data_IF_111354365547
#
_entry.id   IF_111354365547
#
_cell.length_a   1.000
_cell.length_b   1.000
_cell.length_c   1.000
_cell.angle_alpha   90.00
_cell.angle_beta   90.00
_cell.angle_gamma   90.00
#
_symmetry.space_group_name_H-M   'P 1'
#
loop_
_entity.id
_entity.type
_entity.pdbx_description
1 polymer ?
#
# COMPACT_ATOMS: atom_id res chain seq x y z
N UNK A 1 -7.72 5.62 -8.91
CA UNK A 1 -7.82 5.68 -7.39
C UNK A 1 -7.49 4.17 -7.12
N UNK A 2 -6.73 3.41 -5.77
CA UNK A 2 -6.14 2.20 -6.24
C UNK A 2 -5.39 1.82 -5.21
N UNK A 3 -4.84 0.79 -4.82
CA UNK A 3 -3.74 0.06 -3.91
C UNK A 3 -2.39 -0.02 -4.02
N UNK A 4 -1.31 0.47 -3.61
CA UNK A 4 -0.45 -0.02 -4.20
C UNK A 4 0.88 -0.86 -3.16
N UNK A 5 1.68 -2.18 -3.14
CA UNK A 5 2.39 -2.80 -2.34
C UNK A 5 3.46 -1.95 -1.35
N UNK A 6 3.77 -0.72 -1.60
CA UNK A 6 5.12 -0.40 -0.88
C UNK A 6 5.04 -0.02 0.41
N UNK A 7 3.95 0.99 0.51
CA UNK A 7 4.83 1.25 2.43
C UNK A 7 4.08 0.15 3.46
N UNK A 8 3.15 -0.74 3.30
CA UNK A 8 3.17 -1.73 3.81
C UNK A 8 4.53 -2.95 3.89
N UNK A 9 4.39 -3.37 2.44
CA UNK A 9 5.51 -4.35 2.04
C UNK A 9 6.62 -4.19 1.79
N UNK A 10 7.02 -3.35 1.34
CA UNK A 10 7.80 -2.10 0.82
C UNK A 10 8.03 -3.40 -0.77
N UNK A 11 9.51 -3.63 -0.63
CA UNK A 11 9.76 -4.60 -2.20
C UNK A 11 9.97 -6.21 -1.62
N UNK A 12 9.16 -6.50 -0.60
CA UNK A 12 9.00 -7.76 0.11
C UNK A 12 7.70 -8.44 -0.15
N UNK A 13 7.21 -8.44 -1.79
CA UNK A 13 5.84 -8.57 -1.93
C UNK A 13 5.71 -10.27 -3.06
N UNK A 14 4.83 -10.85 -2.89
CA UNK A 14 4.41 -12.17 -3.44
C UNK A 14 3.51 -12.52 -4.43
N UNK A 15 3.14 -13.09 -5.15
CA UNK A 15 1.67 -13.79 -5.31
C UNK A 15 0.55 -13.89 -4.75
N UNK A 16 0.37 -14.88 -3.35
CA UNK A 16 0.08 -15.07 -2.69
C UNK A 16 -1.12 -13.75 -2.10
N UNK A 17 0.35 -12.60 -1.39
CA UNK A 17 0.13 -11.16 -1.29
C UNK A 17 -0.90 -10.22 -2.26
N UNK A 18 -0.91 -10.44 -3.25
CA UNK A 18 -1.02 -9.96 -4.21
C UNK A 18 -2.49 -10.21 -4.79
N UNK A 19 -2.93 -12.03 -4.95
CA UNK A 19 -3.96 -12.50 -4.66
C UNK A 19 -5.22 -12.11 -3.72
N UNK A 20 -4.81 -11.95 -2.70
CA UNK A 20 -5.66 -11.88 -1.03
C UNK A 20 -5.62 -9.94 -1.51
N UNK A 21 -5.17 -9.14 -1.70
CA UNK A 21 -5.05 -7.94 -1.77
C UNK A 21 -6.78 -7.79 -2.68
N UNK A 22 -6.15 -8.65 -3.84
CA UNK A 22 -7.39 -8.22 -4.56
C UNK A 22 -8.67 -8.78 -4.40
N UNK A 23 -8.78 -10.10 -3.78
CA UNK A 23 -10.11 -10.49 -3.13
C UNK A 23 -10.68 -9.47 -1.80
N UNK A 24 -9.38 -8.78 -0.90
CA UNK A 24 -9.83 -8.07 -0.18
C UNK A 24 -10.46 -6.38 -0.63
N UNK A 25 -9.67 -6.40 -1.60
CA UNK A 25 -10.39 -4.94 -2.37
C UNK A 25 -11.81 -5.30 -3.21
N UNK A 26 -12.31 -6.40 -2.87
CA UNK A 26 -13.66 -6.79 -3.67
C UNK A 26 -14.64 -6.80 -3.12
N UNK A 27 -14.29 -7.71 -1.86
CA UNK A 27 -15.14 -8.08 -0.41
C UNK A 27 -15.27 -7.10 0.25
N UNK A 28 -14.41 -6.20 0.75
CA UNK A 28 -14.62 -4.98 1.58
C UNK A 28 -15.36 -3.55 0.81
N UNK A 29 -15.50 -3.83 -0.46
CA UNK A 29 -16.04 -3.07 -1.23
C UNK A 29 -14.91 -1.80 -1.58
N UNK A 30 -14.15 -1.79 -1.74
CA UNK A 30 -13.38 -0.72 -2.24
C UNK A 30 -13.59 -0.67 -3.77
N UNK A 31 -13.53 -1.71 -4.55
CA UNK A 31 -13.68 -1.14 -6.25
C UNK A 31 -15.16 -0.89 -5.90
N UNK A 32 -15.93 -1.17 -5.45
CA UNK A 32 -17.43 -0.53 -5.26
C UNK A 32 -17.14 1.17 -4.79
N UNK A 33 -16.25 1.37 -3.83
CA UNK A 33 -15.84 2.89 -3.73
C UNK A 33 -15.26 3.56 -4.54
N UNK A 34 -15.02 2.78 -6.07
CA UNK A 34 -14.05 3.03 -6.42
C UNK A 34 -12.20 2.95 -7.06
N UNK A 35 -11.68 2.38 -5.86
CA UNK A 35 -10.61 1.71 -6.01
C UNK A 35 -10.48 0.88 -7.07
N UNK A 36 -9.87 0.81 -8.07
CA UNK A 36 -9.99 0.14 -9.16
C UNK A 36 -8.28 -0.97 -9.21
N UNK A 37 -7.32 -0.25 -9.17
CA UNK A 37 -6.00 0.11 -9.72
C UNK A 37 -5.16 -0.94 -8.74
N UNK A 38 -4.99 -2.33 -8.93
CA UNK A 38 -3.83 -2.61 -7.67
C UNK A 38 -2.84 -2.56 -8.19
N UNK A 39 -1.72 -2.33 -7.74
CA UNK A 39 -0.04 -1.72 -8.31
C UNK A 39 0.53 -2.15 -7.51
N UNK A 40 1.46 -3.53 -8.12
CA UNK A 40 2.46 -3.57 -7.75
C UNK A 40 3.96 -3.12 -7.44
N UNK A 41 4.34 -2.72 -6.64
CA UNK A 41 5.52 -1.58 -6.25
C UNK A 41 6.53 -2.71 -6.64
N UNK A 42 7.95 -2.14 -6.11
CA UNK A 42 9.21 -2.99 -6.58
C UNK A 42 9.57 -4.02 -5.77
N UNK A 43 10.20 -5.06 -6.47
CA UNK A 43 10.86 -6.32 -5.62
C UNK A 43 9.82 -7.44 -6.27
N UNK A 44 9.51 -7.52 -7.70
CA UNK A 44 8.52 -8.12 -8.33
C UNK A 44 9.37 -8.89 -9.53
N UNK A 45 10.70 -7.70 -10.25
CA UNK A 45 11.52 -8.58 -10.74
C UNK A 45 12.30 -9.10 -10.01
N UNK A 46 12.92 -10.49 -11.29
CA UNK A 46 13.93 -11.01 -11.16
C UNK A 46 15.34 -10.44 -11.00
N UNK A 47 16.30 -10.56 -10.39
CA UNK A 47 17.72 -9.44 -10.67
C UNK A 47 18.30 -9.82 -11.94
N UNK A 48 18.01 -10.95 -12.69
CA UNK A 48 18.33 -10.85 -13.87
C UNK A 48 17.09 -10.91 -15.17
N UNK A 49 17.49 -10.31 -15.87
CA UNK A 49 16.92 -10.00 -17.16
C UNK A 49 16.77 -11.42 -18.04
N UNK A 50 15.88 -11.49 -18.69
CA UNK A 50 16.04 -13.16 -19.68
C UNK A 50 17.01 -13.16 -20.24
N UNK A 51 17.33 -14.51 -20.93
CA UNK A 51 18.22 -14.24 -21.97
C UNK A 51 17.55 -15.53 -23.09
N UNK A 52 17.61 -14.99 -24.32
CA UNK A 52 18.83 -13.97 -24.77
C UNK A 52 17.83 -12.53 -25.49
N UNK A 53 16.75 -12.58 -24.69
CA UNK A 53 15.61 -11.45 -25.50
C UNK A 53 16.03 -10.35 -24.21
N UNK A 54 16.58 -9.78 -23.09
CA UNK A 54 16.77 -9.16 -22.12
C UNK A 54 15.48 -8.61 -21.64
N UNK A 55 14.14 -9.17 -21.42
CA UNK A 55 13.15 -8.93 -21.23
C UNK A 55 13.54 -8.95 -19.99
N UNK A 56 12.44 -7.64 -19.01
CA UNK A 56 12.28 -8.25 -17.75
C UNK A 56 11.30 -9.15 -17.08
N UNK A 57 11.49 -10.39 -16.49
CA UNK A 57 10.95 -11.25 -16.12
C UNK A 57 10.62 -11.36 -14.20
N UNK A 58 9.79 -11.91 -13.83
CA UNK A 58 9.07 -11.94 -12.45
C UNK A 58 10.54 -12.72 -11.69
N UNK A 59 10.54 -12.50 -10.65
CA UNK A 59 11.39 -13.41 -9.21
C UNK A 59 10.60 -14.72 -9.42
N UNK A 60 11.09 -15.67 -9.82
CA UNK A 60 10.15 -17.32 -9.84
C UNK A 60 10.00 -17.74 -8.41
N UNK A 61 10.63 -17.72 -7.45
CA UNK A 61 10.24 -17.90 -6.03
C UNK A 61 8.71 -16.74 -5.56
N UNK A 62 9.30 -15.64 -5.89
CA UNK A 62 7.78 -14.55 -5.26
C UNK A 62 6.55 -14.77 -6.65
N UNK A 63 7.04 -15.26 -7.67
CA UNK A 63 5.62 -15.04 -8.67
C UNK A 63 6.00 -16.70 -9.33
N UNK A 64 5.73 -17.54 -8.65
CA UNK A 64 6.21 -19.16 -9.72
C UNK A 64 5.07 -19.42 -10.84
N UNK A 65 3.98 -18.62 -10.55
CA UNK A 65 3.25 -18.72 -12.32
C UNK A 65 3.36 -17.35 -12.63
N UNK A 66 4.07 -16.19 -12.76
CA UNK A 66 4.41 -15.35 -13.32
C UNK A 66 3.50 -14.27 -13.18
N UNK A 67 3.68 -12.99 -13.74
CA UNK A 67 2.76 -11.88 -14.47
C UNK A 67 1.63 -12.00 -14.90
N UNK A 68 1.01 -13.00 -15.74
CA UNK A 68 0.06 -13.07 -16.29
C UNK A 68 -0.77 -13.94 -15.39
N UNK A 69 -0.53 -14.44 -14.83
CA UNK A 69 -1.41 -15.34 -14.26
C UNK A 69 -2.28 -14.53 -12.48
N UNK A 70 -1.48 -13.78 -12.28
CA UNK A 70 -1.82 -12.70 -11.19
C UNK A 70 -2.47 -11.59 -11.98
N UNK A 71 -2.29 -10.94 -13.39
CA UNK A 71 -2.76 -9.88 -13.93
C UNK A 71 -4.04 -10.73 -14.34
N UNK A 72 -4.36 -11.63 -14.72
CA UNK A 72 -5.50 -12.23 -15.38
C UNK A 72 -5.90 -12.61 -13.91
N UNK A 73 -5.79 -12.68 -12.90
CA UNK A 73 -6.30 -12.95 -11.57
C UNK A 73 -7.30 -11.67 -10.98
N UNK A 74 -6.50 -10.57 -11.09
CA UNK A 74 -6.90 -9.19 -10.84
C UNK A 74 -8.02 -8.80 -11.92
N UNK A 75 -7.85 -9.16 -13.11
CA UNK A 75 -8.66 -9.01 -13.88
C UNK A 75 -9.78 -9.77 -13.75
N UNK A 76 -9.74 -10.89 -13.31
CA UNK A 76 -11.37 -11.62 -13.30
C UNK A 76 -12.40 -11.01 -12.12
N UNK A 77 -10.97 -10.34 -11.01
CA UNK A 77 -12.34 -9.67 -10.01
C UNK A 77 -12.86 -8.62 -10.55
N UNK A 78 -12.58 -7.63 -11.54
CA UNK A 78 -13.31 -6.41 -12.23
C UNK A 78 -12.04 -5.53 -11.47
N UNK A 79 -10.70 -5.40 -11.35
CA UNK A 79 -9.72 -4.58 -10.84
C UNK A 79 -8.69 -4.05 -12.19
N UNK A 80 -7.95 -3.50 -11.83
CA UNK A 80 -7.14 -3.29 -13.03
C UNK A 80 -5.60 -3.30 -12.47
N UNK A 81 -4.79 -4.04 -13.40
CA UNK A 81 -3.18 -4.54 -12.73
C UNK A 81 -2.21 -3.00 -12.89
N UNK A 82 -1.70 -2.34 -11.99
CA UNK A 82 0.08 -2.06 -11.94
C UNK A 82 0.70 -2.61 -11.69
N UNK A 83 2.05 -1.91 -12.66
CA UNK A 83 3.41 -2.41 -12.37
C UNK A 83 4.41 -1.23 -12.01
N UNK A 84 5.37 -1.40 -11.34
CA UNK A 84 6.45 -0.93 -11.39
C UNK A 84 7.82 -0.96 -12.18
N UNK A 85 8.56 0.47 -13.04
CA UNK A 85 9.71 0.03 -13.30
C UNK A 85 9.97 1.56 -13.07
N UNK A 86 11.26 1.81 -13.47
CA UNK A 86 12.20 2.66 -13.00
C UNK A 86 13.07 3.73 -14.28
N UNK A 87 12.64 5.09 -14.45
CA UNK A 87 13.53 5.35 -15.60
C UNK A 87 15.15 5.86 -15.37
N UNK A 88 15.78 4.33 -15.40
CA UNK A 88 16.99 4.17 -14.52
C UNK A 88 17.53 2.73 -14.80
N UNK A 89 18.67 2.41 -14.67
CA UNK A 89 19.82 1.70 -15.26
C UNK A 89 19.53 0.29 -14.36
N UNK A 90 19.20 0.94 -13.02
CA UNK A 90 18.46 -0.18 -11.81
C UNK A 90 17.30 0.65 -11.32
N UNK A 91 16.91 -0.34 -10.43
CA UNK A 91 15.25 0.52 -9.93
C UNK A 91 16.05 0.39 -9.00
N UNK A 92 15.17 1.42 -7.72
CA UNK A 92 15.60 1.93 -6.53
C UNK A 92 15.65 0.60 -4.97
N UNK A 93 15.88 -0.55 -6.26
CA UNK A 93 15.74 -2.13 -4.68
C UNK A 93 17.19 -2.85 -6.05
N UNK A 94 17.99 -2.22 -6.30
CA UNK A 94 18.73 -2.36 -7.69
C UNK A 94 18.73 -3.93 -7.93
N UNK A 95 17.35 -3.57 -8.34
CA UNK A 95 16.80 -4.70 -9.82
C UNK A 95 16.93 -3.71 -11.13
N UNK A 96 17.00 -4.54 -12.26
CA UNK A 96 16.87 -4.51 -13.53
C UNK A 96 16.06 -3.22 -13.87
N UNK A 97 16.55 -2.11 -14.28
CA UNK A 97 15.65 -0.66 -14.51
C UNK A 97 15.61 -0.87 -15.89
N UNK A 98 14.34 0.13 -16.76
CA UNK A 98 14.43 0.24 -17.77
C UNK A 98 14.99 1.43 -18.56
N UNK A 99 15.81 2.16 -18.47
CA UNK A 99 16.73 2.59 -19.05
C UNK A 99 17.15 2.32 -20.41
N UNK A 100 17.26 2.88 -21.98
CA UNK A 100 17.60 1.99 -22.61
C UNK A 100 17.11 0.99 -22.83
N UNK A 101 15.83 0.15 -22.66
CA UNK A 101 14.89 -0.65 -22.84
C UNK A 101 13.60 -0.33 -22.86
N UNK A 102 13.26 0.48 -23.12
CA UNK A 102 11.64 1.47 -22.93
C UNK A 102 10.69 0.66 -23.95
N UNK A 103 11.27 0.42 -25.01
CA UNK A 103 10.66 -0.03 -25.93
C UNK A 103 10.22 -1.42 -25.94
N UNK A 104 11.18 -2.87 -25.44
CA UNK A 104 11.15 -3.79 -25.35
C UNK A 104 9.65 -4.14 -23.84
N UNK A 105 10.52 -3.35 -22.63
CA UNK A 105 10.15 -3.29 -21.35
C UNK A 105 8.20 -2.82 -21.87
N UNK A 106 8.41 -1.85 -22.56
CA UNK A 106 6.44 -1.53 -22.39
C UNK A 106 5.91 -2.31 -23.29
N UNK A 107 6.76 -3.43 -24.12
CA UNK A 107 6.17 -4.54 -25.02
C UNK A 107 5.64 -5.60 -24.15
N UNK A 108 6.61 -5.84 -23.25
CA UNK A 108 6.67 -7.02 -22.29
C UNK A 108 5.51 -6.48 -20.94
N UNK A 109 5.21 -5.44 -20.69
CA UNK A 109 3.82 -5.18 -20.04
C UNK A 109 2.56 -4.93 -20.19
N UNK A 110 2.57 -4.49 -21.79
CA UNK A 110 1.11 -5.00 -22.23
C UNK A 110 0.83 -6.37 -22.83
N UNK A 111 2.21 -7.49 -23.03
CA UNK A 111 1.68 -8.66 -23.23
C UNK A 111 1.32 -9.39 -21.93
N UNK A 112 1.60 -8.71 -21.03
CA UNK A 112 1.00 -8.93 -19.78
C UNK A 112 0.00 -8.74 -19.27
N UNK A 113 -0.08 -7.47 -19.64
CA UNK A 113 -1.96 -6.98 -20.30
C UNK A 113 -1.83 -5.85 -18.88
N UNK A 114 -0.89 -5.45 -18.23
CA UNK A 114 -1.00 -4.15 -16.88
C UNK A 114 -1.36 -3.20 -17.68
N UNK A 115 -2.42 -2.72 -16.77
CA UNK A 115 -3.15 -1.48 -17.34
C UNK A 115 -2.10 -0.50 -16.16
N UNK A 116 -1.20 0.05 -15.60
CA UNK A 116 -0.61 1.31 -14.97
C UNK A 116 0.80 1.26 -14.68
N UNK A 117 1.74 1.77 -14.91
CA UNK A 117 2.67 2.04 -15.04
C UNK A 117 3.30 2.88 -14.05
N UNK A 118 3.75 2.75 -12.38
CA UNK A 118 4.53 3.36 -11.83
C UNK A 118 6.24 3.34 -12.25
N UNK A 119 7.18 4.67 -12.53
CA UNK A 119 7.86 4.65 -13.07
C UNK A 119 8.45 5.23 -12.49
N UNK A 120 10.12 4.63 -11.66
CA UNK A 120 10.84 5.41 -11.21
C UNK A 120 11.69 6.45 -11.46
N UNK A 121 13.04 6.80 -10.76
CA UNK A 121 13.97 7.74 -11.21
C UNK A 121 15.16 7.49 -10.57
N UNK A 122 15.54 6.21 -9.68
CA UNK A 122 16.81 6.11 -9.51
C UNK A 122 17.82 5.59 -10.77
N UNK A 123 18.76 5.63 -10.00
CA UNK A 123 20.37 5.06 -11.35
C UNK A 123 20.47 5.72 -12.77
N UNK A 124 19.78 7.14 -12.60
CA UNK A 124 19.03 8.03 -14.11
C UNK A 124 19.86 8.10 -14.91
N UNK A 125 21.29 7.77 -14.84
CA UNK A 125 22.85 8.22 -15.49
C UNK A 125 22.77 9.57 -15.43
N UNK A 126 22.11 10.47 -14.64
CA UNK A 126 21.68 11.87 -14.78
C UNK A 126 21.26 12.41 -15.92
N UNK A 127 20.51 11.70 -17.12
CA UNK A 127 19.89 12.13 -18.19
C UNK A 127 18.37 12.83 -17.64
N UNK A 128 18.60 13.70 -18.38
CA UNK A 128 17.33 14.85 -18.33
C UNK A 128 16.23 13.90 -18.00
N UNK A 129 15.02 13.98 -17.13
CA UNK A 129 13.67 13.65 -16.63
C UNK A 129 12.51 13.81 -17.86
N UNK A 130 12.54 14.50 -18.33
CA UNK A 130 11.93 15.10 -19.81
C UNK A 130 11.89 13.50 -21.23
N UNK A 131 13.63 13.92 -20.71
CA UNK A 131 13.75 12.96 -22.38
C UNK A 131 13.43 11.55 -21.85
N UNK A 132 14.14 10.95 -20.56
CA UNK A 132 13.28 9.30 -20.04
C UNK A 132 12.32 8.99 -20.13
N UNK A 133 11.00 9.97 -19.50
CA UNK A 133 10.08 9.64 -19.15
C UNK A 133 9.70 10.21 -20.64
N UNK A 134 9.59 10.84 -21.48
CA UNK A 134 9.24 10.63 -22.97
C UNK A 134 9.42 9.67 -23.52
N UNK A 135 10.66 8.70 -23.56
CA UNK A 135 10.76 7.47 -24.05
C UNK A 135 9.84 6.90 -24.17
N UNK A 136 9.55 6.61 -22.73
CA UNK A 136 8.71 5.34 -22.29
C UNK A 136 7.29 5.81 -22.20
N UNK A 137 7.06 6.88 -22.23
CA UNK A 137 5.54 7.40 -23.03
C UNK A 137 5.39 6.60 -24.13
N UNK A 138 6.37 7.28 -25.25
CA UNK A 138 6.07 6.56 -26.78
C UNK A 138 6.42 5.51 -26.68
N UNK A 139 7.13 5.02 -25.91
CA UNK A 139 6.92 3.00 -26.04
C UNK A 139 5.60 2.50 -25.76
N UNK A 140 5.11 3.02 -24.24
CA UNK A 140 4.14 2.78 -24.17
C UNK A 140 2.49 2.63 -24.85
N UNK A 141 2.38 4.00 -25.55
CA UNK A 141 1.69 4.79 -26.71
C UNK A 141 1.50 3.39 -27.80
N UNK A 142 3.25 2.99 -28.55
CA UNK A 142 3.11 2.32 -29.28
C UNK A 142 3.08 0.87 -28.80
N UNK A 143 2.77 0.63 -27.86
CA UNK A 143 2.01 -0.74 -27.35
C UNK A 143 0.33 -0.78 -28.15
N UNK A 144 -0.32 0.20 -28.20
CA UNK A 144 -1.56 0.23 -28.33
C UNK A 144 -2.36 -0.28 -27.49
N UNK A 145 -1.97 -0.70 -25.79
CA UNK A 145 -2.63 -0.79 -25.33
C UNK A 145 -2.52 0.31 -24.18
N UNK A 146 -4.07 0.72 -23.50
CA UNK A 146 -3.97 2.08 -22.91
C UNK A 146 -3.15 1.82 -21.17
N UNK A 147 -2.45 1.95 -20.97
CA UNK A 147 -1.55 1.72 -19.46
C UNK A 147 -1.31 3.95 -18.88
N UNK A 148 -2.10 3.57 -18.05
CA UNK A 148 -1.94 4.74 -16.83
C UNK A 148 -0.51 4.90 -16.34
N UNK A 149 -0.31 5.97 -17.36
CA UNK A 149 1.26 6.35 -17.20
C UNK A 149 1.67 7.63 -15.94
N UNK A 150 2.29 6.82 -14.94
CA UNK A 150 2.86 7.55 -13.38
C UNK A 150 3.65 7.95 -13.08
N UNK A 151 4.44 9.06 -13.03
CA UNK A 151 5.91 9.67 -13.38
C UNK A 151 6.12 9.82 -11.95
N UNK A 152 7.29 9.02 -11.50
CA UNK A 152 7.72 8.80 -10.13
C UNK A 152 9.11 9.59 -10.08
N UNK A 153 9.44 10.96 -10.13
CA UNK A 153 10.34 11.61 -10.03
C UNK A 153 10.76 12.46 -8.82
N UNK A 154 9.73 12.19 -7.70
CA UNK A 154 9.85 13.17 -6.69
C UNK A 154 9.62 14.82 -6.96
N UNK A 155 9.43 15.46 -7.49
CA UNK A 155 9.01 16.55 -7.60
C UNK A 155 10.34 17.12 -8.39
N UNK A 156 11.57 16.16 -8.35
CA UNK A 156 12.79 17.01 -9.55
C UNK A 156 12.67 17.39 -11.10
N UNK A 157 13.13 18.55 -10.93
CA UNK A 157 12.88 19.33 -12.63
C UNK A 157 11.64 19.78 -12.72
N UNK A 158 10.85 19.92 -12.02
CA UNK A 158 9.37 20.45 -11.97
C UNK A 158 8.22 20.14 -12.74
N UNK A 159 8.09 18.65 -12.43
CA UNK A 159 7.20 17.85 -13.35
C UNK A 159 5.93 18.25 -13.49
N UNK A 160 5.39 19.04 -12.40
CA UNK A 160 4.20 19.89 -12.99
C UNK A 160 4.05 20.88 -14.20
N UNK A 161 5.45 21.00 -14.28
CA UNK A 161 5.27 21.82 -15.56
C UNK A 161 5.44 21.50 -16.95
N UNK A 162 5.73 19.93 -17.24
CA UNK A 162 5.91 19.46 -18.10
C UNK A 162 5.12 18.08 -18.08
N UNK A 163 4.72 17.57 -17.14
CA UNK A 163 3.94 16.33 -17.25
C UNK A 163 2.78 16.24 -17.47
N UNK A 164 1.86 16.79 -17.69
CA UNK A 164 1.15 16.86 -18.78
C UNK A 164 0.71 16.53 -20.06
N UNK A 165 1.74 16.79 -20.51
CA UNK A 165 2.15 16.25 -21.77
C UNK A 165 2.52 15.56 -21.99
N UNK A 166 3.27 14.61 -20.86
CA UNK A 166 4.02 13.02 -20.89
C UNK A 166 3.19 11.71 -20.17
N UNK A 167 2.88 12.74 -18.76
CA UNK A 167 1.99 11.22 -18.23
C UNK A 167 0.77 11.61 -17.73
N UNK A 168 -0.07 10.68 -16.73
CA UNK A 168 -1.23 10.70 -16.26
C UNK A 168 -1.34 11.29 -15.06
N UNK A 169 0.01 11.20 -14.16
CA UNK A 169 0.64 11.35 -13.24
C UNK A 169 1.98 12.08 -12.58
N UNK A 170 2.55 13.06 -11.85
CA UNK A 170 3.20 12.57 -11.19
C UNK A 170 4.04 12.99 -10.11
N UNK A 171 4.68 12.16 -9.52
CA UNK A 171 5.27 12.78 -8.19
C UNK A 171 5.89 14.11 -8.19
N UNK A 172 5.07 15.01 -7.36
CA UNK A 172 5.86 16.49 -6.71
C UNK A 172 6.56 16.69 -5.82
N UNK A 173 6.60 15.36 -4.86
CA UNK A 173 7.58 15.46 -3.14
C UNK A 173 8.17 14.28 -3.57
N UNK A 174 9.39 14.19 -2.33
CA UNK A 174 10.11 12.76 -1.68
C UNK A 174 9.07 11.85 -1.10
N UNK A 175 9.27 10.60 -1.06
CA UNK A 175 8.43 9.53 -0.54
C UNK A 175 8.01 10.12 0.84
N UNK A 176 6.61 9.92 1.16
CA UNK A 176 5.83 9.85 2.35
C UNK A 176 6.49 8.89 3.59
N UNK A 177 6.36 9.03 4.84
CA UNK A 177 6.41 8.21 6.00
C UNK A 177 5.17 8.08 6.72
N UNK A 178 4.56 7.95 7.31
CA UNK A 178 3.05 7.40 8.35
C UNK A 178 3.50 8.72 9.49
N UNK A 179 4.25 9.79 9.25
CA UNK A 179 4.29 10.78 10.39
C UNK A 179 3.72 11.96 9.84
N UNK A 180 2.55 12.83 10.49
CA UNK A 180 2.34 14.21 10.69
C UNK A 180 3.19 15.36 10.04
N UNK A 181 4.55 15.09 10.32
CA UNK A 181 5.68 16.21 9.92
C UNK A 181 6.01 16.06 8.51
N UNK A 182 5.61 14.49 8.20
CA UNK A 182 6.13 14.65 5.93
C UNK A 182 4.44 14.72 5.69
N UNK A 183 3.17 14.20 6.47
CA UNK A 183 1.87 14.79 5.50
C UNK A 183 1.88 16.40 5.89
N UNK A 184 2.36 16.84 6.59
CA UNK A 184 2.43 18.51 6.26
C UNK A 184 3.31 19.37 5.50
N UNK A 185 4.76 18.79 5.50
CA UNK A 185 5.65 19.09 4.41
C UNK A 185 5.39 19.21 3.31
N UNK A 186 4.74 17.73 2.97
CA UNK A 186 4.23 17.53 1.19
C UNK A 186 2.90 18.59 1.09
N UNK A 187 1.73 18.62 1.81
CA UNK A 187 0.76 20.15 1.88
C UNK A 187 1.73 21.16 1.67
N UNK A 188 2.14 21.38 2.12
CA UNK A 188 3.05 22.70 2.36
C UNK A 188 3.67 22.87 0.96
N UNK A 189 4.39 21.62 0.19
CA UNK A 189 5.03 21.47 -1.04
C UNK A 189 3.58 21.93 -2.38
N UNK A 190 2.60 21.36 -1.82
CA UNK A 190 1.07 21.70 -2.68
C UNK A 190 0.93 22.76 -3.02
N UNK A 191 0.55 24.07 -2.38
CA UNK A 191 0.28 25.21 -2.04
C UNK A 191 0.01 25.98 -3.19
N UNK A 192 1.56 25.79 -3.72
CA UNK A 192 1.79 26.66 -5.54
C UNK A 192 1.58 26.13 -6.40
N UNK A 193 1.59 24.95 -6.38
CA UNK A 193 1.54 23.76 -7.70
C UNK A 193 0.09 23.12 -7.89
N UNK A 194 -1.10 23.01 -7.29
CA UNK A 194 -2.40 23.03 -6.89
C UNK A 194 -2.96 23.19 -8.71
N UNK A 195 -2.77 24.04 -9.06
CA UNK A 195 -3.45 24.99 -10.86
C UNK A 195 -2.77 23.75 -11.61
N UNK A 196 -1.94 23.07 -11.36
CA UNK A 196 -1.33 22.61 -12.23
C UNK A 196 -1.78 21.06 -12.43
N UNK A 197 -2.63 20.80 -12.04
CA UNK A 197 -3.24 19.57 -11.62
C UNK A 197 -4.93 19.90 -12.48
N UNK A 198 -5.05 18.70 -13.36
CA UNK A 198 -6.15 18.72 -13.79
C UNK A 198 -6.59 17.11 -14.84
N UNK A 199 -8.33 17.39 -15.31
CA UNK A 199 -8.35 16.22 -16.11
C UNK A 199 -6.93 15.60 -17.27
N UNK A 200 -6.58 14.25 -16.76
CA UNK A 200 -5.58 14.00 -17.91
C UNK A 200 -4.41 13.92 -17.09
N UNK A 201 -4.13 15.14 -16.20
CA UNK A 201 -2.90 14.76 -15.54
C UNK A 201 -2.94 15.50 -14.25
N UNK A 202 -2.53 14.89 -12.95
CA UNK A 202 -2.76 14.84 -11.55
C UNK A 202 -1.40 15.16 -10.76
N UNK A 203 -1.35 15.73 -10.63
CA UNK A 203 0.18 16.03 -9.15
C UNK A 203 -0.50 15.01 -8.34
N UNK A 204 0.56 14.08 -7.78
CA UNK A 204 0.95 12.73 -6.89
C UNK A 204 1.61 13.10 -5.31
N UNK A 205 1.08 13.81 -4.78
CA UNK A 205 1.95 14.02 -3.01
C UNK A 205 1.73 12.68 -2.78
N UNK A 206 2.09 11.60 -3.12
CA UNK A 206 2.43 10.21 -2.53
C UNK A 206 1.23 9.21 -2.07
N UNK A 207 1.47 8.32 -2.03
CA UNK A 207 0.61 7.00 -1.38
C UNK A 207 -0.08 7.92 -0.05
N UNK A 208 -1.59 7.04 0.21
CA UNK A 208 -1.95 7.14 1.98
C UNK A 208 -0.70 6.49 2.31
N UNK A 209 -0.55 6.90 3.81
CA UNK A 209 -0.85 6.12 5.07
C UNK A 209 -1.81 5.98 6.06
N UNK A 210 -2.95 5.95 5.41
CA UNK A 210 -4.05 5.79 6.36
C UNK A 210 -3.97 4.30 7.20
N UNK A 211 -4.12 3.83 8.83
CA UNK A 211 -3.75 3.07 9.05
C UNK A 211 -2.32 2.59 9.19
N UNK A 212 -1.38 3.39 8.75
CA UNK A 212 0.11 3.04 8.96
C UNK A 212 0.73 3.98 10.02
N UNK A 213 1.65 3.17 10.72
CA UNK A 213 2.18 4.27 11.74
C UNK A 213 1.59 5.22 13.02
N UNK A 214 1.95 6.11 13.79
CA UNK A 214 1.76 6.32 14.77
C UNK A 214 0.26 7.67 14.44
N UNK A 215 -0.31 7.86 13.59
CA UNK A 215 -1.04 9.03 13.23
C UNK A 215 -2.48 8.72 13.89
N UNK A 216 -2.99 10.04 14.54
CA UNK A 216 -3.89 9.84 15.08
C UNK A 216 -5.27 9.78 13.95
N UNK A 217 -6.75 9.51 14.80
CA UNK A 217 -7.74 9.17 13.60
C UNK A 217 -7.78 10.96 12.95
N UNK A 218 -7.76 11.95 13.51
CA UNK A 218 -8.07 13.32 12.63
C UNK A 218 -6.74 13.62 12.02
N UNK A 219 -5.64 12.96 12.28
CA UNK A 219 -4.78 13.65 10.93
C UNK A 219 -4.46 12.47 10.06
N UNK A 220 -5.26 11.00 10.42
CA UNK A 220 -5.36 10.14 8.89
C UNK A 220 -6.54 10.66 8.51
N UNK A 221 -8.05 11.44 8.87
CA UNK A 221 -8.83 12.53 8.16
C UNK A 221 -8.36 13.65 7.43
N UNK A 222 -7.46 13.90 7.87
CA UNK A 222 -6.57 15.59 7.05
C UNK A 222 -6.09 14.99 6.33
N UNK A 223 -5.19 14.09 6.55
CA UNK A 223 -4.61 13.35 5.71
C UNK A 223 -5.44 13.49 4.16
N UNK A 224 -6.65 11.87 4.15
CA UNK A 224 -7.16 11.59 3.44
C UNK A 224 -7.70 12.86 2.27
N UNK A 225 -8.03 13.39 3.44
CA UNK A 225 -9.28 14.78 3.08
C UNK A 225 -8.50 15.91 1.90
N UNK A 226 -7.55 15.90 2.85
CA UNK A 226 -6.42 17.05 1.63
C UNK A 226 -6.39 16.41 0.33
N UNK A 227 -5.69 14.97 0.51
CA UNK A 227 -5.64 14.68 -1.06
C UNK A 227 -6.49 14.43 -1.99
N UNK A 228 -7.64 14.23 -1.04
CA UNK A 228 -8.71 14.25 -1.73
C UNK A 228 -9.37 15.52 -2.88
N UNK A 229 -9.31 16.17 -1.72
CA UNK A 229 -9.37 17.70 -2.13
C UNK A 229 -8.25 18.52 -3.19
N UNK A 230 -7.35 17.79 -3.37
CA UNK A 230 -6.39 18.52 -4.02
C UNK A 230 -6.46 17.45 -5.22
N UNK A 231 -7.07 16.59 -6.10
CA UNK A 231 -7.70 16.07 -6.67
C UNK A 231 -6.09 14.88 -7.17
N UNK A 232 -5.71 14.88 -5.93
CA UNK A 232 -4.48 13.73 -5.73
C UNK A 232 -4.69 12.28 -6.00
N UNK A 233 -4.13 11.26 -7.26
CA UNK A 233 -4.57 9.75 -7.07
C UNK A 233 -4.63 9.42 -5.85
N UNK A 234 -5.85 8.66 -5.39
CA UNK A 234 -5.71 8.46 -4.02
C UNK A 234 -4.96 6.74 -4.13
N UNK A 235 -4.11 6.50 -3.93
CA UNK A 235 -3.28 5.14 -3.59
C UNK A 235 -3.73 4.29 -2.11
N UNK A 236 -4.47 3.29 -1.87
CA UNK A 236 -4.02 2.81 -0.15
C UNK A 236 -2.55 2.38 -0.43
N UNK A 237 -1.96 2.26 0.65
CA UNK A 237 -0.78 1.77 1.26
C UNK A 237 -0.81 0.91 2.05
N UNK A 238 -2.10 0.48 2.90
CA UNK A 238 -2.14 -0.09 4.00
C UNK A 238 -2.17 -1.72 3.80
N UNK A 239 -1.72 -2.98 4.43
CA UNK A 239 -2.63 -3.83 4.07
C UNK A 239 -3.65 -4.77 5.19
N UNK A 240 -4.31 -5.85 4.73
CA UNK A 240 -5.04 -6.24 5.87
C UNK A 240 -4.65 -7.92 5.99
N UNK A 241 -4.60 -8.01 7.23
CA UNK A 241 -4.06 -9.67 7.75
C UNK A 241 -3.71 -11.13 6.79
N UNK A 242 -3.03 -11.16 5.67
CA UNK A 242 -3.63 -12.26 4.77
C UNK A 242 -4.29 -13.53 4.61
N UNK A 243 -4.09 -13.83 6.31
CA UNK A 243 -5.86 -14.73 6.69
C UNK A 243 -6.86 -14.39 5.95
N UNK A 244 -6.78 -12.74 5.66
CA UNK A 244 -8.35 -12.19 5.30
C UNK A 244 -9.61 -12.46 6.48
N UNK A 245 -9.37 -13.10 7.59
CA UNK A 245 -10.42 -13.17 8.48
C UNK A 245 -11.18 -11.83 9.73
N UNK A 246 -12.21 -11.80 9.07
CA UNK A 246 -13.13 -11.29 10.11
C UNK A 246 -12.69 -11.67 11.51
N UNK A 247 -12.63 -10.64 12.90
CA UNK A 247 -12.82 -11.10 13.70
C UNK A 247 -14.50 -11.34 14.58
N UNK A 248 -14.49 -12.15 15.42
CA UNK A 248 -16.12 -12.49 15.71
C UNK A 248 -15.79 -12.36 17.06
N UNK A 249 -17.39 -11.59 17.88
CA UNK A 249 -17.29 -11.30 18.80
C UNK A 249 -17.57 -12.32 20.02
N UNK A 250 -17.06 -12.93 20.85
CA UNK A 250 -16.72 -13.85 21.63
C UNK A 250 -17.36 -13.43 22.86
N UNK A 251 -17.21 -11.86 23.29
CA UNK A 251 -18.23 -11.39 24.68
C UNK A 251 -19.16 -10.00 24.22
N UNK A 252 -19.87 -10.01 24.93
CA UNK A 252 -20.86 -8.82 24.74
C UNK A 252 -22.05 -8.76 25.76
N UNK A 253 -21.64 -7.35 26.57
CA UNK A 253 -22.36 -7.53 27.53
C UNK A 253 -23.16 -6.31 27.11
N UNK A 254 -24.38 -6.16 27.27
CA UNK A 254 -25.38 -5.26 26.87
C UNK A 254 -25.19 -3.93 27.60
N UNK A 255 -24.93 -2.78 26.62
CA UNK A 255 -25.02 -1.30 27.19
C UNK A 255 -23.55 -1.32 27.77
N UNK A 256 -22.39 -1.83 27.70
CA UNK A 256 -21.30 -1.95 28.71
C UNK A 256 -20.34 -2.29 27.87
N UNK A 257 -19.97 -3.27 26.90
CA UNK A 257 -18.73 -3.45 26.57
C UNK A 257 -18.63 -4.81 25.34
N UNK A 258 -18.06 -5.00 24.81
CA UNK A 258 -17.69 -5.94 23.42
C UNK A 258 -16.35 -6.22 23.66
N UNK A 259 -15.94 -7.65 23.36
CA UNK A 259 -14.98 -8.36 23.21
C UNK A 259 -14.64 -9.27 21.50
N UNK A 260 -14.11 -8.74 20.94
CA UNK A 260 -14.07 -9.32 19.75
C UNK A 260 -12.46 -10.03 19.48
N UNK A 261 -12.23 -10.80 19.23
CA UNK A 261 -11.18 -11.77 18.80
C UNK A 261 -11.41 -12.74 17.71
N UNK A 262 -10.46 -12.62 17.08
CA UNK A 262 -9.43 -13.26 15.77
C UNK A 262 -8.11 -13.77 15.23
N UNK A 263 -8.14 -14.73 14.22
CA UNK A 263 -6.64 -15.14 14.10
C UNK A 263 -5.87 -13.94 12.75
N UNK A 264 -4.66 -13.90 13.22
CA UNK A 264 -3.92 -13.15 11.84
C UNK A 264 -2.73 -13.82 11.41
N UNK A 265 -2.55 -14.41 10.38
CA UNK A 265 -1.25 -14.66 9.81
C UNK A 265 0.01 -15.07 10.62
N UNK A 266 0.30 -14.20 11.37
CA UNK A 266 1.19 -14.08 12.19
C UNK A 266 0.72 -14.00 14.02
N UNK A 267 -0.51 -13.99 14.32
CA UNK A 267 -0.62 -14.16 15.72
C UNK A 267 -2.14 -14.21 15.94
N UNK A 268 -2.73 -13.38 16.86
CA UNK A 268 -4.62 -13.32 17.02
C UNK A 268 -4.64 -11.64 17.36
N UNK A 269 -5.53 -10.97 16.92
CA UNK A 269 -5.84 -9.96 17.36
C UNK A 269 -6.96 -9.79 18.14
N UNK A 270 -7.28 -9.02 19.26
CA UNK A 270 -8.47 -8.78 20.48
C UNK A 270 -8.88 -7.26 20.23
N UNK A 271 -9.94 -7.06 19.81
CA UNK A 271 -10.80 -5.52 20.07
C UNK A 271 -11.90 -5.41 20.97
N UNK A 272 -11.26 -4.56 22.16
CA UNK A 272 -12.05 -4.23 23.51
C UNK A 272 -12.56 -2.97 23.18
N UNK A 273 -13.89 -2.94 22.79
CA UNK A 273 -15.00 -1.88 22.37
C UNK A 273 -15.80 -1.52 24.18
N UNK A 274 -15.59 -0.44 24.37
CA UNK A 274 -16.63 0.36 25.48
C UNK A 274 -17.58 0.89 25.04
N UNK A 275 -18.66 0.46 24.97
CA UNK A 275 -20.01 0.99 24.43
C UNK A 275 -20.57 2.56 25.54
N UNK A 276 -20.09 2.32 26.78
CA UNK A 276 -20.49 3.21 27.76
C UNK A 276 -19.81 4.95 28.14
N UNK A 277 -20.49 5.74 28.09
CA UNK A 277 -20.45 7.11 28.14
C UNK A 277 -19.17 7.18 29.08
N UNK A 278 -18.85 6.16 29.88
CA UNK A 278 -17.42 6.28 31.24
C UNK A 278 -16.90 5.29 30.45
N UNK A 279 -15.55 5.80 31.32
CA UNK A 279 -14.40 5.13 31.33
C UNK A 279 -14.46 3.54 31.86
N UNK A 280 -14.70 2.22 31.05
CA UNK A 280 -14.62 1.15 31.49
C UNK A 280 -13.42 0.10 31.78
N UNK A 281 -13.59 -0.66 32.81
CA UNK A 281 -13.07 -1.70 33.08
C UNK A 281 -12.91 -3.18 32.46
N UNK A 282 -12.22 -3.63 31.11
CA UNK A 282 -12.48 -4.61 30.00
C UNK A 282 -11.52 -5.49 29.92
N UNK A 283 -12.08 -6.81 31.06
CA UNK A 283 -10.85 -8.35 31.15
C UNK A 283 -10.89 -8.74 29.91
N UNK A 284 -9.78 -8.95 29.20
CA UNK A 284 -9.52 -9.97 28.34
C UNK A 284 -8.70 -11.25 28.80
N UNK A 285 -9.58 -12.11 29.01
CA UNK A 285 -9.18 -13.38 29.11
C UNK A 285 -8.24 -14.34 28.07
N UNK A 286 -7.24 -14.52 27.56
CA UNK A 286 -6.77 -15.20 26.84
C UNK A 286 -6.93 -16.25 26.35
N UNK A 287 -7.14 -17.47 27.39
CA UNK A 287 -7.93 -18.57 27.26
C UNK A 287 -9.36 -18.48 26.72
N UNK A 288 -10.01 -17.98 27.81
CA UNK A 288 -11.33 -18.09 27.35
C UNK A 288 -11.98 -17.30 26.02
N UNK A 289 -11.05 -15.99 25.76
CA UNK A 289 -12.26 -15.50 24.82
C UNK A 289 -11.06 -15.78 23.38
N UNK A 290 -9.97 -16.07 23.50
CA UNK A 290 -9.11 -16.00 22.17
C UNK A 290 -8.42 -17.71 22.00
N UNK A 291 -8.39 -18.56 23.12
CA UNK A 291 -8.57 -20.31 23.02
C UNK A 291 -6.74 -20.27 23.04
N UNK A 292 -6.02 -19.28 22.80
CA UNK A 292 -4.55 -18.87 22.87
C UNK A 292 -3.91 -19.20 24.63
N UNK A 293 -2.61 -20.53 24.84
CA UNK A 293 -2.49 -20.84 25.80
C UNK A 293 -0.72 -20.40 25.75
N UNK A 294 -0.16 -20.44 26.89
CA UNK A 294 1.38 -20.07 27.37
C UNK A 294 1.20 -18.36 27.41
N UNK A 295 2.79 -18.45 27.06
CA UNK A 295 2.98 -16.80 27.60
C UNK A 295 2.90 -15.92 26.35
N UNK A 296 2.33 -15.09 26.77
CA UNK A 296 1.38 -13.97 25.33
C UNK A 296 1.98 -12.60 25.57
N UNK A 297 2.76 -12.40 24.27
CA UNK A 297 3.14 -11.18 24.23
C UNK A 297 1.64 -10.15 23.46
N UNK A 298 1.89 -9.08 24.23
CA UNK A 298 0.66 -8.19 23.75
C UNK A 298 1.28 -6.94 23.25
N UNK A 299 0.52 -6.55 22.16
CA UNK A 299 1.30 -5.09 21.82
C UNK A 299 -0.42 -4.30 21.57
N UNK A 300 -0.51 -3.04 22.03
CA UNK A 300 -1.76 -2.24 21.76
C UNK A 300 -1.43 -1.91 20.61
N UNK A 301 -2.18 -1.87 19.47
CA UNK A 301 -1.67 -1.56 18.42
C UNK A 301 -2.08 0.01 17.33
N UNK A 302 -3.02 0.71 18.90
CA UNK A 302 -2.80 2.48 18.44
C UNK A 302 -1.30 3.20 18.95
N UNK A 303 -0.69 2.48 19.73
CA UNK A 303 0.49 3.34 20.75
C UNK A 303 1.87 2.47 20.23
N UNK A 304 1.86 1.30 19.38
CA UNK A 304 2.87 0.67 19.18
C UNK A 304 4.39 0.47 19.98
N UNK A 305 4.25 0.93 21.20
CA UNK A 305 5.20 0.36 22.02
C UNK A 305 4.98 -1.34 22.41
N UNK A 306 6.29 -1.30 21.86
CA UNK A 306 6.10 -2.89 22.08
C UNK A 306 6.54 -3.28 23.58
N UNK A 307 6.32 -2.23 24.58
CA UNK A 307 6.55 -3.22 26.03
C UNK A 307 5.70 -2.04 26.89
N UNK A 308 4.45 -2.24 26.85
CA UNK A 308 3.46 -1.56 28.42
C UNK A 308 3.69 -2.93 29.21
N UNK A 309 4.91 -3.54 30.09
CA UNK A 309 5.57 -4.50 30.44
C UNK A 309 4.53 -5.66 31.11
N UNK A 310 4.48 -6.18 31.82
CA UNK A 310 3.29 -7.33 32.19
C UNK A 310 1.90 -6.92 32.56
N UNK A 311 1.36 -6.51 31.16
CA UNK A 311 -0.31 -6.42 31.63
C UNK A 311 -0.57 -7.60 31.89
N UNK A 312 -1.61 -6.88 32.77
CA UNK A 312 -2.76 -8.02 33.34
C UNK A 312 -3.80 -8.05 32.10
N UNK A 313 -4.62 -9.24 32.47
CA UNK A 313 -6.00 -9.08 31.56
C UNK A 313 -6.97 -8.28 31.42
N UNK A 314 -6.94 -7.01 32.56
CA UNK A 314 -7.79 -6.01 32.56
C UNK A 314 -7.30 -4.69 32.01
N UNK A 315 -7.93 -4.06 30.98
CA UNK A 315 -7.61 -2.85 30.43
C UNK A 315 -8.88 -1.52 30.47
N UNK A 316 -8.22 -0.25 30.71
CA UNK A 316 -9.25 0.68 30.87
C UNK A 316 -9.32 1.16 29.48
N UNK A 317 -10.41 1.14 28.54
CA UNK A 317 -11.27 1.73 27.43
C UNK A 317 -11.91 2.88 27.74
N UNK A 318 -11.73 4.37 27.41
CA UNK A 318 -11.92 5.45 27.28
C UNK A 318 -13.62 5.45 26.84
N UNK A 319 -14.77 6.33 27.28
CA UNK A 319 -15.89 6.33 26.88
C UNK A 319 -16.14 5.96 24.85
N UNK A 320 -16.81 5.14 24.34
CA UNK A 320 -16.60 4.78 23.35
C UNK A 320 -15.95 4.63 22.79
N UNK A 321 -14.70 4.23 23.77
CA UNK A 321 -13.52 3.96 22.82
C UNK A 321 -13.34 2.61 22.71
N UNK A 322 -12.21 1.89 22.13
CA UNK A 322 -11.59 1.18 21.58
C UNK A 322 -10.09 0.31 22.05
N UNK A 323 -9.67 -0.63 22.91
CA UNK A 323 -8.37 -0.82 22.32
C UNK A 323 -8.45 -2.19 21.54
N UNK A 324 -7.08 -1.95 20.94
CA UNK A 324 -7.10 -3.14 19.66
C UNK A 324 -5.13 -3.67 19.76
N UNK A 325 -5.38 -4.54 20.31
CA UNK A 325 -4.49 -5.80 20.98
C UNK A 325 -3.97 -6.86 20.06
N UNK A 326 -3.01 -6.56 19.42
CA UNK A 326 -1.87 -7.72 18.70
C UNK A 326 -1.68 -8.60 19.79
N UNK A 327 -1.67 -10.21 19.45
CA UNK A 327 -1.43 -11.30 20.49
C UNK A 327 -0.52 -12.30 20.04
N UNK A 328 0.13 -12.49 20.11
CA UNK A 328 1.19 -13.83 19.75
C UNK A 328 2.06 -14.22 20.90
N UNK A 329 2.23 -15.50 20.70
CA UNK A 329 2.63 -17.18 21.53
C UNK A 329 4.17 -17.30 21.57
N UNK A 330 4.64 -16.53 22.53
CA UNK A 330 6.48 -16.59 23.12
C UNK A 330 6.58 -17.72 23.20
N UNK A 331 5.63 -18.39 23.92
CA UNK A 331 6.47 -19.90 24.59
C UNK A 331 5.17 -20.64 24.85
N UNK A 332 5.04 -21.74 24.64
CA UNK A 332 4.07 -22.65 24.76
C UNK A 332 4.61 -23.48 26.47
N UNK A 333 3.72 -23.42 27.99
CA UNK A 333 3.36 -23.86 28.53
C UNK A 333 3.31 -25.26 28.33
N UNK A 334 4.41 -25.88 28.18
CA UNK A 334 4.81 -27.59 28.68
C UNK A 334 3.81 -28.63 29.05
#
# INVERSE_FOLDING_TARGET
MGWNSYNHFGCTVNETIVKGIADAMVEYGFLNAGYTYLNLDCGWSNENRSQPNNSLIPNPIAFPNGMIDIVDYVHNKGLLFGIYGDAGTLDCAILPGSLGFEELDAQTFAAWRVDYLKYDNCYNSNISPIIRYSKMRDALIATNRSIYYSICNWGQSDPYIWGHEIGNSWRTTGDINPSWDAILSILDQQRNISNFSGPGGWNDPDMLEIGNGDLTVDEQKSHFSLWAALKAPLILGFNQDPLGRSVEIVEFIEDTYEIWTGILSDGYVAVLFNREFIASFITLNFENHCGIHGIIAVTDLWDDDPFKGNLTDSYIAQPHGVIVLKLQVVEINS
#
